data_IF_515053900733
#
_entry.id   IF_515053900733
#
_cell.length_a   1.000
_cell.length_b   1.000
_cell.length_c   1.000
_cell.angle_alpha   90.00
_cell.angle_beta   90.00
_cell.angle_gamma   90.00
#
_symmetry.space_group_name_H-M   'P 1'
#
loop_
_entity.id
_entity.type
_entity.pdbx_description
1 polymer ?
#
# COMPACT_ATOMS: atom_id res chain seq x y z
N UNK A 1 -6.30 -6.12 -29.84
CA UNK A 1 -6.64 -5.16 -29.24
C UNK A 1 -5.67 -4.58 -29.12
N UNK A 2 -5.57 -3.30 -29.61
CA UNK A 2 -4.29 -2.18 -29.65
C UNK A 2 -3.99 -1.53 -28.29
N UNK A 3 -3.23 -1.44 -28.22
CA UNK A 3 -2.66 -1.44 -26.87
C UNK A 3 -2.18 0.31 -27.17
N UNK A 4 -3.47 0.74 -27.01
CA UNK A 4 -3.21 2.72 -26.88
C UNK A 4 -2.02 2.68 -26.16
N UNK A 5 -1.39 3.85 -25.94
CA UNK A 5 -0.62 4.76 -25.49
C UNK A 5 -1.11 4.73 -24.18
N UNK A 6 -2.64 5.39 -24.14
CA UNK A 6 -3.34 5.91 -22.92
C UNK A 6 -3.80 4.53 -21.88
N UNK A 7 -3.84 3.06 -22.13
CA UNK A 7 -3.70 2.18 -21.84
C UNK A 7 -2.26 1.96 -21.15
N UNK A 8 -1.43 1.83 -20.92
CA UNK A 8 -0.07 2.06 -20.80
C UNK A 8 -0.19 2.76 -19.30
N UNK A 9 -0.40 4.55 -19.72
CA UNK A 9 -0.49 5.38 -19.01
C UNK A 9 -1.40 4.72 -17.75
N UNK A 10 -2.67 4.48 -17.94
CA UNK A 10 -3.60 3.92 -16.63
C UNK A 10 -3.05 2.50 -16.08
N UNK A 11 -2.37 1.32 -16.54
CA UNK A 11 -1.57 0.41 -16.30
C UNK A 11 -1.04 1.00 -14.96
N UNK A 12 0.07 1.95 -15.65
CA UNK A 12 1.03 2.46 -14.25
C UNK A 12 0.82 2.80 -13.10
N UNK A 13 -0.74 3.46 -12.88
CA UNK A 13 -1.56 4.07 -11.65
C UNK A 13 -1.69 2.67 -10.63
N UNK A 14 -2.60 1.74 -12.06
CA UNK A 14 -2.86 0.19 -11.16
C UNK A 14 -1.62 -0.55 -10.49
N UNK A 15 -0.33 -0.26 -11.57
CA UNK A 15 0.67 -0.79 -10.86
C UNK A 15 1.09 -0.05 -9.76
N UNK A 16 1.52 1.09 -9.61
CA UNK A 16 1.58 1.91 -8.34
C UNK A 16 0.79 1.44 -7.12
N UNK A 17 -0.70 1.59 -7.56
CA UNK A 17 -1.46 0.85 -6.05
C UNK A 17 -1.50 -0.50 -5.43
N UNK A 18 -0.98 -1.07 -6.76
CA UNK A 18 -1.06 -3.01 -6.16
C UNK A 18 0.25 -2.73 -6.01
N UNK A 19 1.21 -2.28 -6.85
CA UNK A 19 2.76 -2.79 -6.16
C UNK A 19 2.78 -1.85 -5.25
N UNK A 20 2.33 -1.10 -3.90
CA UNK A 20 2.43 -0.38 -2.89
C UNK A 20 1.69 -1.34 -1.88
N UNK A 21 0.01 -1.82 -2.50
CA UNK A 21 -0.61 -2.90 -1.84
C UNK A 21 0.39 -4.14 -1.33
N UNK A 22 0.87 -4.85 -2.14
CA UNK A 22 1.49 -6.04 -2.02
C UNK A 22 2.49 -5.69 -1.44
N UNK A 23 3.64 -4.76 -1.29
CA UNK A 23 4.85 -4.52 -0.65
C UNK A 23 4.55 -4.34 0.79
N UNK A 24 3.38 -3.56 1.17
CA UNK A 24 2.83 -3.21 2.69
C UNK A 24 2.53 -4.80 3.21
N UNK A 25 1.82 -5.18 1.94
CA UNK A 25 1.50 -6.61 2.82
C UNK A 25 2.50 -7.79 2.77
N UNK A 26 3.80 -7.96 1.91
CA UNK A 26 4.77 -8.76 1.87
C UNK A 26 5.86 -7.95 3.35
N UNK A 27 5.80 -6.66 3.73
CA UNK A 27 6.46 -6.49 4.60
C UNK A 27 5.58 -6.45 5.64
N UNK A 28 4.53 -6.53 6.40
CA UNK A 28 3.76 -6.93 7.49
C UNK A 28 3.72 -8.45 7.50
N UNK A 29 3.66 -9.24 7.02
CA UNK A 29 3.54 -10.25 6.71
C UNK A 29 4.99 -11.16 7.21
N UNK A 30 6.33 -10.43 6.64
CA UNK A 30 7.82 -11.09 6.62
C UNK A 30 7.57 -10.52 8.50
N UNK A 31 7.35 -8.79 9.09
CA UNK A 31 7.16 -8.41 10.29
C UNK A 31 6.64 -9.66 11.17
N UNK A 32 5.43 -9.84 10.67
CA UNK A 32 4.92 -11.29 11.85
C UNK A 32 5.00 -12.45 11.38
N UNK A 33 6.06 -12.69 10.71
CA UNK A 33 6.30 -13.92 10.81
C UNK A 33 7.39 -14.13 12.13
N UNK A 34 8.33 -13.15 12.28
CA UNK A 34 9.68 -12.82 12.76
C UNK A 34 8.79 -12.29 14.63
N UNK A 35 7.72 -12.46 14.47
CA UNK A 35 7.08 -12.14 16.25
C UNK A 35 7.09 -13.34 16.86
N UNK A 36 6.75 -13.52 18.18
CA UNK A 36 7.16 -14.55 18.79
C UNK A 36 5.40 -15.13 19.13
N UNK A 37 5.43 -16.74 18.85
CA UNK A 37 4.22 -16.92 18.79
C UNK A 37 2.81 -16.65 19.98
N UNK A 38 3.41 -15.63 20.91
CA UNK A 38 2.57 -15.31 22.07
C UNK A 38 2.17 -14.06 21.48
N UNK A 39 2.73 -13.04 20.67
CA UNK A 39 2.29 -12.27 19.96
C UNK A 39 1.53 -12.15 19.00
N UNK A 40 2.13 -13.00 18.06
CA UNK A 40 1.22 -13.06 16.30
C UNK A 40 -0.13 -13.92 17.02
N UNK A 41 -0.55 -14.58 17.97
CA UNK A 41 -1.66 -14.73 18.56
C UNK A 41 -2.85 -13.87 18.81
N UNK A 42 -1.89 -12.22 19.50
CA UNK A 42 -2.31 -11.41 19.66
C UNK A 42 -2.64 -10.84 18.38
N UNK A 43 -2.06 -11.01 17.31
CA UNK A 43 -2.14 -10.26 16.29
C UNK A 43 -3.63 -10.69 15.44
N UNK A 44 -4.76 -9.78 15.11
CA UNK A 44 -6.02 -10.00 14.68
C UNK A 44 -5.49 -10.92 13.29
N UNK A 45 -6.69 -11.31 12.48
CA UNK A 45 -6.62 -12.22 11.51
C UNK A 45 -5.84 -11.10 10.28
N UNK A 46 -5.33 -11.90 9.53
CA UNK A 46 -4.75 -11.32 8.19
C UNK A 46 -6.21 -10.81 7.32
N UNK A 47 -5.98 -9.49 6.58
CA UNK A 47 -4.96 -8.79 6.39
C UNK A 47 -4.64 -7.69 6.89
N UNK A 48 -4.90 -7.20 7.59
CA UNK A 48 -4.55 -5.62 8.09
C UNK A 48 -4.14 -5.63 9.30
N UNK A 49 -3.70 -6.81 10.18
CA UNK A 49 -3.80 -7.39 11.29
C UNK A 49 -4.01 -6.21 12.58
N UNK A 50 -5.36 -6.39 12.91
CA UNK A 50 -5.74 -5.44 13.79
C UNK A 50 -4.70 -5.04 15.03
N UNK A 51 -4.09 -3.97 15.15
CA UNK A 51 -3.46 -4.01 16.42
C UNK A 51 -4.55 -3.55 17.45
N UNK A 52 -4.46 -3.91 19.09
CA UNK A 52 -5.38 -3.28 20.00
C UNK A 52 -4.78 -2.41 20.45
N UNK A 53 -5.62 -1.04 20.87
CA UNK A 53 -4.99 0.45 21.02
C UNK A 53 -4.19 0.75 21.65
N UNK A 54 -3.83 -0.39 23.01
CA UNK A 54 -2.82 -0.43 23.45
C UNK A 54 -1.89 -1.64 23.44
N UNK A 55 -0.99 -1.51 22.40
CA UNK A 55 0.17 -3.00 22.24
C UNK A 55 0.40 -2.86 23.30
N UNK A 56 0.85 -4.38 23.72
CA UNK A 56 1.35 -5.11 24.69
C UNK A 56 3.10 -4.62 24.46
N UNK A 57 4.32 -4.74 25.29
CA UNK A 57 5.39 -4.72 25.26
C UNK A 57 5.90 -5.71 23.96
N UNK A 58 6.65 -5.42 23.16
CA UNK A 58 7.36 -5.85 21.86
C UNK A 58 5.95 -5.80 21.16
N UNK A 59 5.31 -5.77 20.97
CA UNK A 59 4.56 -5.26 19.80
C UNK A 59 4.40 -4.00 19.23
N UNK A 60 4.84 -3.06 20.06
CA UNK A 60 4.76 -1.73 20.03
C UNK A 60 5.83 -1.56 18.55
N UNK A 61 7.39 -1.68 18.38
CA UNK A 61 7.83 -1.86 17.01
C UNK A 61 7.20 -2.42 15.68
N UNK A 62 6.10 -3.58 16.31
CA UNK A 62 5.52 -3.72 14.73
C UNK A 62 4.38 -2.90 14.42
N UNK A 63 3.89 -2.12 15.29
CA UNK A 63 2.83 -1.21 15.13
C UNK A 63 3.05 0.05 14.97
N UNK A 64 4.82 0.91 14.85
CA UNK A 64 5.31 2.01 14.58
C UNK A 64 5.56 1.63 13.05
N UNK A 65 5.87 -0.08 12.52
CA UNK A 65 6.18 -0.24 11.17
C UNK A 65 4.71 -0.26 10.42
N UNK A 66 3.63 -0.61 11.22
CA UNK A 66 2.74 -0.68 10.46
C UNK A 66 2.41 1.18 9.97
N UNK A 67 2.34 1.93 11.14
CA UNK A 67 1.70 3.06 10.95
C UNK A 67 2.63 3.61 9.89
N UNK A 68 4.20 3.23 9.51
CA UNK A 68 4.95 3.88 8.74
C UNK A 68 4.39 3.34 7.61
N UNK A 69 4.00 2.06 7.14
CA UNK A 69 3.83 1.73 6.29
C UNK A 69 2.29 2.09 5.68
N UNK A 70 1.33 2.58 6.43
CA UNK A 70 0.46 3.12 6.16
C UNK A 70 0.41 4.68 5.47
N UNK A 71 1.46 5.06 6.23
CA UNK A 71 1.76 6.71 5.43
C UNK A 71 2.76 6.79 4.32
N UNK A 72 3.41 5.42 4.19
CA UNK A 72 3.62 5.29 2.81
C UNK A 72 2.67 5.02 2.09
N UNK A 73 1.72 4.31 1.99
CA UNK A 73 1.13 3.45 1.31
C UNK A 73 -0.17 5.14 1.06
N UNK A 74 -0.54 6.26 1.37
CA UNK A 74 -1.05 7.04 1.77
C UNK A 74 -0.14 8.12 0.48
N UNK A 75 1.02 8.48 0.96
CA UNK A 75 2.50 8.64 0.50
C UNK A 75 2.09 8.10 -1.36
N UNK A 76 2.05 7.13 -1.63
CA UNK A 76 1.89 6.66 -3.54
C UNK A 76 0.20 6.86 -3.76
N UNK A 77 -0.99 6.58 -2.65
CA UNK A 77 -1.89 6.95 -3.09
C UNK A 77 -2.25 8.72 -3.28
N UNK A 78 -1.86 9.41 -2.71
CA UNK A 78 -1.76 10.84 -3.35
C UNK A 78 -0.79 11.06 -4.82
N UNK A 79 0.17 10.21 -4.72
CA UNK A 79 1.46 10.20 -6.09
C UNK A 79 0.33 9.70 -7.16
N UNK A 80 -0.27 8.31 -7.28
CA UNK A 80 -1.27 7.79 -8.01
C UNK A 80 -2.26 8.74 -8.65
N UNK A 81 -2.51 9.26 -7.38
CA UNK A 81 -4.08 10.52 -7.65
C UNK A 81 -3.42 11.64 -8.98
N UNK A 82 -2.43 12.05 -8.60
CA UNK A 82 -1.51 13.10 -8.91
C UNK A 82 -1.60 12.70 -10.42
N UNK A 83 -0.70 11.33 -10.60
CA UNK A 83 -0.62 10.53 -11.21
C UNK A 83 -1.54 10.42 -12.73
N UNK A 84 -3.11 10.11 -12.38
CA UNK A 84 -4.26 10.66 -12.93
C UNK A 84 -5.01 11.19 -13.88
N UNK A 85 -4.70 12.30 -12.32
CA UNK A 85 -4.62 13.60 -13.20
C UNK A 85 -3.44 14.50 -14.04
N UNK A 86 -2.86 13.85 -13.99
CA UNK A 86 -1.75 14.06 -14.78
C UNK A 86 -1.88 13.52 -16.49
N UNK A 87 -2.16 12.28 -15.83
CA UNK A 87 -2.66 11.59 -17.30
C UNK A 87 -4.12 11.80 -17.70
N UNK A 88 -5.21 12.38 -17.15
CA UNK A 88 -6.22 13.14 -17.90
C UNK A 88 -6.08 14.48 -18.63
N UNK A 89 -5.07 14.99 -17.85
CA UNK A 89 -4.73 16.75 -18.79
C UNK A 89 -3.76 15.69 -20.03
N UNK A 90 -3.20 14.93 -20.05
CA UNK A 90 -2.37 14.65 -21.17
C UNK A 90 -3.40 14.28 -22.55
N UNK A 91 -4.66 13.62 -21.81
CA UNK A 91 -5.68 12.79 -22.83
C UNK A 91 -6.55 14.07 -23.11
N UNK A 92 -6.70 14.98 -22.17
CA UNK A 92 -7.45 16.38 -23.13
C UNK A 92 -6.56 17.31 -23.84
N UNK A 93 -5.89 17.18 -23.49
CA UNK A 93 -4.31 18.09 -24.30
C UNK A 93 -4.22 17.22 -26.16
N UNK A 94 -4.22 16.08 -25.91
CA UNK A 94 -4.24 15.14 -27.36
C UNK A 94 -5.43 14.83 -27.89
N UNK A 95 -6.54 15.77 -27.57
CA UNK A 95 -7.78 15.35 -28.37
C UNK A 95 -8.03 16.83 -28.65
N UNK A 96 -7.20 17.60 -28.71
CA UNK A 96 -6.88 19.14 -29.81
C UNK A 96 -5.99 19.46 -30.55
#
# INVERSE_FOLDING_TARGET
>A
MQMTPQWSLMMVAVFLVVGVSNWRRRRLKRAARDLPTRLFRQLGPEPEFDLPESPPEGLEDFAALQKRSLRVQHWVWGLALLWLVYVIYLAMGATQ
#
